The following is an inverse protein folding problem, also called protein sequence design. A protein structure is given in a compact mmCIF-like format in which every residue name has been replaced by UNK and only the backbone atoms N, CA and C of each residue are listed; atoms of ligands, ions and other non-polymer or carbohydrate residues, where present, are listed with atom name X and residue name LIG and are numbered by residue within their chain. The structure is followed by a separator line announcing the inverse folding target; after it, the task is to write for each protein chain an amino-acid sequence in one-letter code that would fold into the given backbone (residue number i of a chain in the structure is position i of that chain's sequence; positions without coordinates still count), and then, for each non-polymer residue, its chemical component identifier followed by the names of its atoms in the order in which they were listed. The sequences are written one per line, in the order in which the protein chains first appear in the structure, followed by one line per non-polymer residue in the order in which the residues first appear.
data_IF_704774381436
#
_entry.id   IF_704774381436
#
_cell.length_a   1.000
_cell.length_b   1.000
_cell.length_c   1.000
_cell.angle_alpha   90.00
_cell.angle_beta   90.00
_cell.angle_gamma   90.00
#
_symmetry.space_group_name_H-M   'P 1'
#
loop_
_entity.id
_entity.type
_entity.pdbx_description
1 polymer ?
#
# COMPACT_ATOMS: atom_id res chain seq x y z
N UNK A 1 -13.17 -0.71 3.74
CA UNK A 1 -11.96 0.08 3.62
C UNK A 1 -12.11 0.75 2.61
N UNK A 2 -11.51 2.46 2.66
CA UNK A 2 -11.28 3.07 1.20
C UNK A 2 -10.15 3.56 1.08
N UNK A 3 -9.35 2.95 0.04
CA UNK A 3 -7.96 3.64 -0.42
C UNK A 3 -8.06 4.44 -1.38
N UNK A 4 -7.21 5.81 -0.64
CA UNK A 4 -7.40 7.57 -0.98
C UNK A 4 -6.22 7.20 -1.70
N UNK A 5 -6.08 7.09 -3.30
CA UNK A 5 -5.03 7.00 -3.88
C UNK A 5 -4.52 8.65 -3.90
N UNK A 6 -4.22 9.53 -3.74
CA UNK A 6 -3.73 10.92 -3.46
C UNK A 6 -2.74 11.26 -4.10
N UNK A 7 -2.42 11.24 -5.41
CA UNK A 7 -1.42 11.93 -6.37
C UNK A 7 -2.46 13.19 -5.88
N UNK A 8 -2.31 14.07 -5.44
CA UNK A 8 -3.06 15.57 -5.27
C UNK A 8 -2.43 16.21 -6.34
N UNK A 9 -2.61 16.27 -7.82
CA UNK A 9 -1.85 17.40 -8.63
C UNK A 9 -2.95 18.32 -8.55
N UNK A 10 -3.35 19.10 -7.52
CA UNK A 10 -3.69 20.72 -7.96
C UNK A 10 -3.63 21.58 -8.94
N UNK A 11 -4.34 21.53 -9.73
CA UNK A 11 -4.07 22.39 -11.11
C UNK A 11 -3.96 23.74 -10.43
N UNK A 12 -3.34 24.50 -11.17
CA UNK A 12 -3.01 25.89 -11.42
C UNK A 12 -2.34 26.90 -10.04
N UNK A 13 -1.00 26.41 -10.13
CA UNK A 13 0.44 27.65 -9.82
C UNK A 13 1.40 26.66 -10.08
N UNK A 14 2.26 27.59 -10.77
CA UNK A 14 3.66 26.86 -11.13
C UNK A 14 5.00 27.01 -10.47
N UNK A 15 3.89 27.67 -8.84
CA UNK A 15 5.13 27.89 -7.85
C UNK A 15 4.91 26.74 -6.76
N UNK A 16 3.95 25.72 -6.79
CA UNK A 16 4.09 24.76 -5.68
C UNK A 16 5.47 24.11 -5.74
N UNK A 17 6.16 24.14 -4.44
CA UNK A 17 7.25 23.80 -4.10
C UNK A 17 6.92 22.45 -3.66
N UNK A 18 7.46 20.94 -4.13
CA UNK A 18 7.63 19.72 -3.66
C UNK A 18 7.51 19.58 -2.18
N UNK A 19 6.08 19.41 -1.54
CA UNK A 19 6.30 19.07 -0.33
C UNK A 19 5.61 17.91 0.24
N UNK A 20 5.94 17.06 1.40
CA UNK A 20 4.96 15.91 1.66
C UNK A 20 3.82 16.79 1.88
N UNK A 21 2.51 16.18 1.99
CA UNK A 21 1.48 16.44 3.11
C UNK A 21 0.88 15.75 4.09
N UNK A 22 1.37 16.00 5.38
CA UNK A 22 0.91 15.53 6.38
C UNK A 22 -0.78 14.58 6.29
N UNK A 23 -0.34 13.51 6.41
CA UNK A 23 -1.84 12.82 6.56
C UNK A 23 -2.58 13.50 7.54
N UNK A 24 -4.00 12.78 7.77
CA UNK A 24 -4.85 13.39 8.84
C UNK A 24 -4.85 12.72 10.02
N UNK A 25 -5.15 13.56 10.94
CA UNK A 25 -4.61 13.32 12.19
C UNK A 25 -5.47 11.49 12.35
N UNK A 26 -4.16 10.95 13.46
CA UNK A 26 -4.18 9.69 13.54
C UNK A 26 -4.27 8.44 12.56
N UNK A 27 -3.50 9.39 11.08
CA UNK A 27 -3.43 8.22 10.42
C UNK A 27 -1.87 8.25 9.79
N UNK A 28 -1.13 7.24 9.82
CA UNK A 28 -0.12 6.78 9.67
C UNK A 28 -0.08 7.05 7.26
N UNK A 29 0.31 7.15 6.56
CA UNK A 29 0.68 7.31 5.40
C UNK A 29 2.13 6.62 5.23
N UNK A 30 2.01 5.24 4.46
CA UNK A 30 3.10 4.81 4.02
C UNK A 30 2.82 4.75 2.24
N UNK A 31 4.35 5.36 1.94
CA UNK A 31 4.46 4.86 0.44
C UNK A 31 5.54 3.68 0.29
N UNK A 32 5.04 3.07 -0.71
CA UNK A 32 5.75 2.31 -1.01
C UNK A 32 6.36 1.76 -2.39
N UNK A 33 7.35 1.53 -2.49
CA UNK A 33 8.03 1.37 -3.86
C UNK A 33 8.68 -0.57 -3.61
N UNK A 34 8.79 -0.79 -5.04
CA UNK A 34 9.23 -2.28 -4.96
C UNK A 34 10.37 -2.65 -5.46
N UNK A 35 11.26 -3.31 -5.05
CA UNK A 35 12.70 -3.44 -5.67
C UNK A 35 12.67 -4.03 -6.99
N UNK A 36 12.43 -4.28 -8.11
CA UNK A 36 12.10 -5.35 -9.23
C UNK A 36 13.33 -6.04 -9.01
N UNK A 37 13.39 -7.33 -8.82
CA UNK A 37 14.13 -8.16 -9.09
C UNK A 37 14.46 -8.97 -10.30
N UNK A 38 15.81 -8.80 -11.48
CA UNK A 38 15.16 -8.95 -12.51
C UNK A 38 14.54 -10.10 -12.64
N UNK A 39 15.59 -11.46 -12.45
CA UNK A 39 15.31 -12.94 -12.92
C UNK A 39 14.09 -13.39 -12.77
N UNK A 40 13.25 -13.07 -12.07
CA UNK A 40 12.05 -13.75 -11.64
C UNK A 40 10.61 -12.93 -12.09
N UNK A 41 10.51 -11.66 -12.49
CA UNK A 41 9.58 -10.86 -13.37
C UNK A 41 8.72 -10.58 -12.02
N UNK A 42 9.32 -10.60 -10.50
CA UNK A 42 8.46 -10.39 -9.54
C UNK A 42 8.21 -9.26 -9.06
N UNK A 43 8.21 -8.14 -10.03
CA UNK A 43 8.16 -6.74 -9.35
C UNK A 43 7.39 -6.21 -8.50
N UNK A 44 5.84 -7.03 -8.65
CA UNK A 44 4.51 -6.95 -7.39
C UNK A 44 5.20 -7.60 -6.00
N UNK A 45 6.01 -8.54 -5.71
CA UNK A 45 6.35 -9.35 -4.58
C UNK A 45 6.91 -8.00 -3.24
N UNK A 46 8.04 -7.57 -4.14
CA UNK A 46 7.96 -6.07 -3.16
C UNK A 46 7.49 -4.92 -2.75
N UNK A 47 6.93 -4.72 -3.67
CA UNK A 47 5.58 -3.88 -3.16
C UNK A 47 4.63 -4.61 -2.65
N UNK A 48 4.16 -5.54 -2.82
CA UNK A 48 2.94 -6.37 -1.53
C UNK A 48 3.63 -6.54 -0.27
N UNK A 49 5.15 -7.16 -0.38
CA UNK A 49 4.95 -7.07 0.80
C UNK A 49 5.75 -5.72 1.67
N UNK A 50 6.32 -4.61 1.07
CA UNK A 50 6.02 -3.35 1.68
C UNK A 50 4.57 -2.76 2.00
N UNK A 51 3.56 -3.34 1.64
CA UNK A 51 2.35 -3.32 1.90
C UNK A 51 1.60 -4.02 3.31
N UNK A 52 2.42 -4.94 3.64
CA UNK A 52 2.16 -6.56 4.26
C UNK A 52 3.10 -5.32 5.72
N UNK A 53 4.27 -4.91 5.27
CA UNK A 53 4.81 -4.14 6.76
C UNK A 53 3.97 -3.05 7.08
N UNK A 54 3.44 -2.21 6.32
CA UNK A 54 2.67 -0.97 6.21
C UNK A 54 1.69 -1.74 7.65
N UNK A 55 0.91 -2.24 7.39
CA UNK A 55 -0.09 -2.91 8.38
C UNK A 55 0.35 -3.47 9.68
N UNK A 56 1.81 -3.84 9.43
CA UNK A 56 2.09 -4.50 10.72
C UNK A 56 2.43 -3.55 11.62
N UNK A 57 3.34 -2.41 11.33
CA UNK A 57 3.13 -1.28 12.04
C UNK A 57 2.80 -0.90 12.50
N UNK A 58 1.34 -0.33 11.90
CA UNK A 58 -0.11 0.41 12.11
C UNK A 58 -0.68 -0.52 13.00
N UNK A 59 -0.70 -1.58 13.11
CA UNK A 59 -1.28 -2.70 14.28
C UNK A 59 -0.37 -2.58 15.39
N UNK A 60 0.73 -2.61 15.34
CA UNK A 60 2.26 -2.45 16.43
C UNK A 60 2.32 -1.21 16.95
N UNK A 61 1.88 -0.32 16.40
CA UNK A 61 2.24 1.43 16.72
C UNK A 61 0.39 1.28 17.25
N UNK A 62 -0.61 0.59 17.09
CA UNK A 62 -1.82 1.14 18.08
C UNK A 62 -2.58 2.05 16.70
N UNK A 63 -2.40 2.70 15.65
CA UNK A 63 -2.65 3.49 15.03
C UNK A 63 -4.20 3.09 14.23
N UNK A 64 -5.38 3.77 14.12
CA UNK A 64 -6.40 3.04 13.70
C UNK A 64 -6.71 2.92 12.22
N UNK A 65 -5.62 4.20 11.47
CA UNK A 65 -5.75 4.33 9.91
C UNK A 65 -4.72 4.42 9.39
N UNK A 66 -4.76 3.72 8.18
CA UNK A 66 -3.14 3.60 7.05
C UNK A 66 -4.01 4.24 5.74
N UNK A 67 -2.64 4.91 5.09
CA UNK A 67 -2.92 5.15 3.60
C UNK A 67 -1.54 4.83 2.86
N UNK A 68 -1.79 3.81 2.18
CA UNK A 68 -1.10 3.12 1.99
C UNK A 68 -0.97 3.56 0.19
N UNK A 69 0.38 4.20 -0.61
CA UNK A 69 0.39 4.93 -1.53
C UNK A 69 1.51 4.17 -2.29
N UNK A 70 0.68 3.36 -3.44
CA UNK A 70 1.42 2.25 -4.46
C UNK A 70 1.67 3.04 -6.02
N UNK A 71 2.73 3.09 -6.77
CA UNK A 71 2.96 3.04 -8.48
C UNK A 71 2.64 1.83 -8.62
N UNK A 72 2.67 0.95 -8.36
CA UNK A 72 2.68 -0.78 -8.55
C UNK A 72 1.10 -0.99 -9.55
N UNK A 73 0.89 -0.81 -10.85
CA UNK A 73 0.29 -1.16 -10.87
C UNK A 73 -0.16 -2.70 -10.95
N UNK A 74 0.40 -3.20 -11.11
CA UNK A 74 0.59 -5.06 -10.58
C UNK A 74 0.30 -5.58 -9.05
N UNK A 75 0.78 -4.50 -8.53
CA UNK A 75 0.34 -4.84 -6.90
C UNK A 75 -1.21 -4.33 -6.76
N UNK A 76 -1.20 -3.16 -7.04
CA UNK A 76 -2.68 -3.13 -7.61
C UNK A 76 -4.13 -3.89 -8.01
N UNK A 77 -3.56 -4.53 -8.78
CA UNK A 77 -4.23 -5.16 -9.69
C UNK A 77 -4.52 -6.49 -8.88
N UNK A 78 -3.54 -6.97 -7.73
CA UNK A 78 -3.61 -8.14 -7.65
C UNK A 78 -4.30 -7.87 -6.45
N UNK A 79 -4.13 -7.17 -5.15
CA UNK A 79 -4.89 -6.64 -3.96
C UNK A 79 -6.04 -6.36 -4.67
N UNK A 80 -6.79 -6.26 -5.74
CA UNK A 80 -8.48 -5.76 -6.28
C UNK A 80 -8.86 -7.10 -7.09
N UNK A 81 -8.38 -7.79 -7.83
CA UNK A 81 -9.34 -8.61 -8.55
C UNK A 81 -8.35 -10.51 -7.98
N UNK A 82 -7.11 -9.97 -6.89
CA UNK A 82 -6.45 -11.14 -6.04
C UNK A 82 -5.66 -12.09 -7.83
N UNK A 83 -5.38 -13.44 -7.52
CA UNK A 83 -4.98 -13.81 -8.33
C UNK A 83 -4.70 -15.76 -8.08
N UNK A 84 -4.95 -16.57 -8.80
CA UNK A 84 -4.35 -18.04 -8.67
C UNK A 84 -4.28 -18.53 -7.52
N UNK A 85 -4.63 -19.68 -6.92
CA UNK A 85 -4.16 -20.07 -5.80
C UNK A 85 -2.98 -20.23 -5.73
N UNK A 86 -2.27 -20.80 -7.04
CA UNK A 86 -0.81 -21.38 -7.24
C UNK A 86 0.01 -19.97 -7.65
N UNK A 87 -0.34 -18.99 -7.32
CA UNK A 87 0.06 -17.81 -7.66
C UNK A 87 1.35 -17.71 -6.77
N UNK A 88 2.78 -17.39 -7.02
CA UNK A 88 3.64 -16.58 -5.94
C UNK A 88 3.40 -15.46 -5.20
N UNK A 89 2.39 -14.40 -5.04
CA UNK A 89 2.21 -13.55 -4.67
C UNK A 89 0.83 -14.09 -3.64
N UNK A 90 0.10 -14.82 -3.96
CA UNK A 90 -0.87 -15.48 -3.32
C UNK A 90 -0.90 -15.46 -1.15
N UNK A 91 0.14 -15.90 -0.77
CA UNK A 91 0.44 -15.93 0.57
C UNK A 91 0.57 -14.48 0.66
N UNK A 92 0.98 -13.04 0.32
CA UNK A 92 1.38 -12.53 0.62
C UNK A 92 0.04 -10.98 0.67
N UNK A 93 -1.01 -11.60 -0.44
CA UNK A 93 -2.93 -11.45 -0.35
C UNK A 93 -3.35 -11.56 0.66
N UNK A 94 -3.14 -12.88 1.00
CA UNK A 94 -3.82 -13.47 2.34
C UNK A 94 -3.27 -12.85 3.72
N UNK A 95 -1.88 -12.17 3.68
CA UNK A 95 -1.54 -11.69 4.77
C UNK A 95 -1.97 -10.49 5.24
N UNK A 96 -2.32 -9.64 3.40
CA UNK A 96 -2.98 -7.86 3.67
C UNK A 96 -4.37 -8.53 4.23
N UNK A 97 -5.05 -9.38 3.65
CA UNK A 97 -6.09 -9.40 3.95
C UNK A 97 -6.65 -9.86 5.81
N UNK A 98 -5.71 -10.57 5.96
CA UNK A 98 -5.66 -10.69 7.34
C UNK A 98 -5.24 -10.08 8.27
N UNK A 99 -4.13 -8.37 7.79
CA UNK A 99 -4.02 -7.75 8.35
C UNK A 99 -4.82 -6.56 8.07
N UNK A 100 -5.61 -6.55 7.21
CA UNK A 100 -6.68 -4.95 6.96
C UNK A 100 -7.46 -5.12 7.71
N UNK A 101 -8.67 -6.92 8.06
CA UNK A 101 -9.68 -7.13 8.69
C UNK A 101 -9.10 -6.82 10.52
N UNK A 102 -7.93 -6.75 10.64
CA UNK A 102 -7.63 -6.82 12.07
C UNK A 102 -7.77 -4.52 12.31
N UNK A 103 -7.76 -3.83 11.09
CA UNK A 103 -7.78 -2.64 11.30
C UNK A 103 -9.26 -2.02 11.13
N UNK A 104 -9.96 -3.51 10.59
CA UNK A 104 -11.53 -2.58 10.60
C UNK A 104 -12.32 -2.85 11.89
N UNK A 105 -11.68 -3.69 13.35
CA UNK A 105 -12.43 -4.35 14.39
C UNK A 105 -11.47 -2.90 15.53
N UNK A 106 -11.32 -1.89 15.31
CA UNK A 106 -10.40 -1.03 16.11
C UNK A 106 -11.47 0.43 15.83
#
# INVERSE_FOLDING_TARGET
MKFWFSMQRTRKDNTQLIRWILPPEHCTKLNVDGSLFRENNNAACGELWGIVKGFQIVITQNFQHIIIESNSWSAINFIKEGCLASHLVRPLLEDINILSSRLQHV
#
